data_IF_933349772582
#
_entry.id   IF_933349772582
#
_cell.length_a   1.000
_cell.length_b   1.000
_cell.length_c   1.000
_cell.angle_alpha   90.00
_cell.angle_beta   90.00
_cell.angle_gamma   90.00
#
_symmetry.space_group_name_H-M   'P 1'
#
loop_
_entity.id
_entity.type
_entity.pdbx_description
1 polymer ?
#
# COMPACT_ATOMS: atom_id res chain seq x y z
N UNK A 1 -16.01 3.90 -17.53
CA UNK A 1 -16.38 5.31 -18.28
C UNK A 1 -15.97 5.33 -19.40
N UNK A 2 -14.88 4.84 -20.52
CA UNK A 2 -14.91 5.04 -21.30
C UNK A 2 -15.53 4.90 -22.62
N UNK A 3 -17.13 4.64 -22.53
CA UNK A 3 -17.59 4.43 -23.26
C UNK A 3 -18.77 5.88 -23.44
N UNK A 4 -18.63 6.92 -22.46
CA UNK A 4 -19.33 8.07 -21.89
C UNK A 4 -19.31 9.04 -23.43
N UNK A 5 -18.01 9.19 -23.94
CA UNK A 5 -17.93 9.99 -25.73
C UNK A 5 -18.91 9.15 -26.17
N UNK A 6 -19.52 8.16 -26.38
CA UNK A 6 -20.12 7.30 -27.27
C UNK A 6 -21.58 7.31 -27.07
N UNK A 7 -21.62 7.50 -25.54
CA UNK A 7 -23.09 7.11 -25.51
C UNK A 7 -23.63 9.26 -25.81
N UNK A 8 -22.62 9.74 -24.92
CA UNK A 8 -23.34 11.28 -25.60
C UNK A 8 -23.59 11.79 -27.32
N UNK A 9 -22.52 11.07 -28.05
CA UNK A 9 -22.53 11.40 -29.28
C UNK A 9 -24.00 11.03 -29.87
N UNK A 10 -24.43 9.80 -29.25
CA UNK A 10 -25.93 8.72 -29.64
C UNK A 10 -26.93 9.93 -29.06
N UNK A 11 -26.83 10.39 -27.96
CA UNK A 11 -27.88 11.30 -27.03
C UNK A 11 -28.14 12.75 -28.18
N UNK A 12 -27.20 13.14 -28.43
CA UNK A 12 -27.29 14.65 -29.36
C UNK A 12 -27.56 14.39 -31.00
N UNK A 13 -27.26 12.92 -31.48
CA UNK A 13 -27.67 12.84 -32.61
C UNK A 13 -29.28 12.07 -32.60
N UNK A 14 -29.72 11.67 -31.47
CA UNK A 14 -31.25 11.50 -30.88
C UNK A 14 -31.82 12.69 -30.80
N UNK A 15 -31.14 13.62 -30.33
CA UNK A 15 -32.22 14.92 -29.53
C UNK A 15 -32.05 16.05 -31.17
N UNK A 16 -31.08 15.55 -32.27
CA UNK A 16 -31.66 16.05 -33.49
C UNK A 16 -32.86 15.11 -34.34
N UNK A 17 -33.12 14.04 -34.01
CA UNK A 17 -34.03 13.99 -34.75
C UNK A 17 -35.80 14.33 -34.47
N UNK A 18 -35.73 14.97 -32.93
CA UNK A 18 -36.86 15.15 -32.11
C UNK A 18 -37.18 16.74 -32.53
N UNK A 19 -35.74 17.40 -32.59
CA UNK A 19 -35.83 18.85 -32.27
C UNK A 19 -35.97 19.93 -33.73
N UNK A 20 -36.97 20.75 -33.52
CA UNK A 20 -37.16 21.28 -34.64
C UNK A 20 -36.21 21.59 -35.72
N UNK A 21 -36.65 22.05 -36.91
CA UNK A 21 -35.37 22.38 -37.61
C UNK A 21 -34.86 24.14 -37.20
N UNK A 22 -35.21 25.09 -36.50
CA UNK A 22 -34.93 26.13 -36.22
C UNK A 22 -33.54 26.05 -35.48
N UNK A 23 -33.71 25.14 -34.66
CA UNK A 23 -32.47 25.36 -33.54
C UNK A 23 -31.33 24.05 -33.95
N UNK A 24 -30.24 24.53 -33.98
CA UNK A 24 -28.72 24.16 -34.47
C UNK A 24 -28.51 22.98 -33.11
N UNK A 25 -28.95 21.89 -33.29
CA UNK A 25 -28.57 20.88 -32.05
C UNK A 25 -26.80 20.34 -32.09
N UNK A 26 -26.35 20.49 -33.03
CA UNK A 26 -25.23 20.24 -33.35
C UNK A 26 -23.90 20.78 -32.69
N UNK A 27 -24.51 22.15 -31.82
CA UNK A 27 -23.72 23.20 -31.57
C UNK A 27 -23.19 22.45 -30.49
N UNK A 28 -24.03 21.13 -29.80
CA UNK A 28 -24.32 20.21 -27.99
C UNK A 28 -22.31 19.81 -28.85
N UNK A 29 -21.97 19.37 -30.28
CA UNK A 29 -20.96 18.47 -29.87
C UNK A 29 -19.65 19.18 -29.83
N UNK A 30 -19.88 20.32 -29.55
CA UNK A 30 -18.48 21.17 -28.45
C UNK A 30 -18.24 20.47 -27.49
N UNK A 31 -19.27 19.67 -26.91
CA UNK A 31 -19.02 18.97 -25.66
C UNK A 31 -18.45 17.91 -25.72
N UNK A 32 -18.29 17.24 -26.68
CA UNK A 32 -17.71 15.40 -26.66
C UNK A 32 -16.42 15.98 -26.47
N UNK A 33 -15.03 16.67 -27.42
CA UNK A 33 -14.22 16.54 -26.68
C UNK A 33 -13.38 16.70 -25.39
N UNK A 34 -14.29 17.27 -24.65
CA UNK A 34 -14.35 17.95 -23.13
C UNK A 34 -14.68 16.37 -22.25
N UNK A 35 -15.95 15.91 -22.72
CA UNK A 35 -16.07 13.92 -22.19
C UNK A 35 -14.87 13.71 -22.82
N UNK A 36 -14.39 13.31 -23.73
CA UNK A 36 -13.58 12.36 -24.40
C UNK A 36 -12.14 12.75 -23.52
N UNK A 37 -11.99 14.09 -23.17
CA UNK A 37 -10.33 14.33 -21.60
C UNK A 37 -10.48 13.94 -20.93
N UNK A 38 -11.75 13.48 -20.12
CA UNK A 38 -12.17 13.15 -19.23
C UNK A 38 -11.73 11.26 -19.22
N UNK A 39 -12.05 10.77 -19.96
CA UNK A 39 -12.47 9.37 -20.39
C UNK A 39 -10.89 8.69 -21.16
N UNK A 40 -10.32 9.40 -22.32
CA UNK A 40 -9.36 8.92 -22.77
C UNK A 40 -7.80 9.68 -22.58
N UNK A 41 -7.41 9.19 -23.35
CA UNK A 41 -5.63 9.83 -23.38
C UNK A 41 -5.68 10.52 -24.62
N UNK A 42 -4.38 11.78 -24.73
CA UNK A 42 -4.97 12.68 -25.62
C UNK A 42 -4.86 12.44 -26.86
N UNK A 43 -4.12 11.61 -27.45
CA UNK A 43 -4.23 10.97 -28.61
C UNK A 43 -5.80 10.55 -29.37
N UNK A 44 -6.79 10.03 -28.35
CA UNK A 44 -7.82 9.71 -28.60
C UNK A 44 -8.63 11.25 -28.30
N UNK A 45 -8.29 12.01 -27.32
CA UNK A 45 -9.25 13.19 -27.54
C UNK A 45 -9.12 14.04 -28.94
N UNK A 46 -7.70 14.16 -29.40
CA UNK A 46 -7.64 14.64 -30.53
C UNK A 46 -8.39 13.78 -31.78
N UNK A 47 -8.75 12.66 -32.04
CA UNK A 47 -9.35 12.27 -32.75
C UNK A 47 -11.05 12.11 -32.73
N UNK A 48 -11.18 12.62 -31.48
CA UNK A 48 -12.50 12.59 -31.39
C UNK A 48 -13.27 14.18 -31.48
N UNK A 49 -11.82 14.84 -31.02
CA UNK A 49 -12.00 16.36 -31.66
C UNK A 49 -12.45 17.13 -33.34
N UNK A 50 -11.21 15.89 -33.90
CA UNK A 50 -11.89 16.04 -35.41
C UNK A 50 -13.27 15.17 -36.14
N UNK A 51 -13.25 13.74 -35.44
CA UNK A 51 -14.93 13.29 -35.80
C UNK A 51 -15.90 14.46 -35.41
N UNK A 52 -15.95 15.09 -33.99
CA UNK A 52 -16.94 16.34 -33.89
C UNK A 52 -16.89 17.48 -34.68
N UNK A 53 -16.07 18.35 -35.10
CA UNK A 53 -15.84 18.64 -36.38
C UNK A 53 -16.52 18.44 -37.59
N UNK A 54 -15.83 17.38 -38.30
CA UNK A 54 -16.42 16.15 -39.73
C UNK A 54 -17.73 16.58 -39.55
N UNK A 55 -18.47 15.65 -38.13
CA UNK A 55 -19.76 15.81 -37.93
C UNK A 55 -20.29 17.02 -37.61
N UNK A 56 -19.90 18.05 -37.06
CA UNK A 56 -20.93 19.33 -37.04
C UNK A 56 -21.08 19.77 -38.95
N UNK A 57 -19.93 19.35 -39.62
CA UNK A 57 -19.99 19.60 -40.72
C UNK A 57 -20.80 19.06 -41.92
N UNK A 58 -20.83 17.53 -41.58
CA UNK A 58 -21.72 16.88 -42.04
C UNK A 58 -23.10 17.16 -42.11
N UNK A 59 -23.82 17.33 -40.67
CA UNK A 59 -24.96 17.67 -40.17
C UNK A 59 -25.25 19.71 -40.74
N UNK A 60 -24.58 20.26 -40.91
CA UNK A 60 -24.40 21.27 -41.57
C UNK A 60 -24.47 21.18 -43.29
N UNK A 61 -24.15 20.69 -43.60
CA UNK A 61 -24.13 20.45 -45.33
C UNK A 61 -24.85 19.32 -45.97
N UNK A 62 -25.32 18.34 -44.81
CA UNK A 62 -26.63 17.23 -45.44
C UNK A 62 -27.75 17.77 -46.10
N UNK A 63 -27.74 17.82 -47.21
CA UNK A 63 -29.10 18.03 -47.82
C UNK A 63 -30.57 17.71 -47.75
N UNK A 64 -30.26 16.21 -47.28
CA UNK A 64 -31.17 15.37 -46.91
C UNK A 64 -32.60 15.37 -46.11
N UNK A 65 -32.60 16.37 -45.05
CA UNK A 65 -33.81 17.00 -44.39
C UNK A 65 -34.37 18.17 -44.33
N UNK A 66 -33.10 18.99 -44.91
CA UNK A 66 -33.25 20.70 -44.48
C UNK A 66 -33.06 21.34 -46.09
N UNK A 67 -32.53 20.59 -47.14
CA UNK A 67 -32.40 21.68 -48.53
C UNK A 67 -31.66 22.42 -48.77
N UNK A 68 -30.42 23.00 -47.64
CA UNK A 68 -29.29 23.60 -47.60
C UNK A 68 -28.15 23.09 -48.56
N UNK A 69 -27.42 24.31 -49.05
CA UNK A 69 -26.50 24.26 -50.04
C UNK A 69 -25.13 23.94 -49.37
N UNK A 70 -24.43 23.54 -50.26
CA UNK A 70 -23.02 23.67 -50.19
C UNK A 70 -21.68 25.44 -49.55
N UNK A 71 -22.57 26.29 -49.91
CA UNK A 71 -22.44 27.65 -49.33
C UNK A 71 -22.15 27.73 -48.22
N UNK A 72 -23.36 27.26 -47.62
CA UNK A 72 -23.92 27.43 -45.98
C UNK A 72 -22.79 26.79 -45.05
N UNK A 73 -22.19 25.82 -45.53
CA UNK A 73 -20.87 25.68 -44.32
C UNK A 73 -19.94 26.44 -44.13
N UNK A 74 -20.02 27.83 -44.67
CA UNK A 74 -19.40 29.29 -44.97
C UNK A 74 -19.69 29.98 -44.03
N UNK A 75 -21.06 30.10 -43.52
CA UNK A 75 -21.92 31.11 -42.95
C UNK A 75 -21.08 31.23 -41.58
N UNK A 76 -20.85 32.16 -41.22
CA UNK A 76 -20.13 32.86 -39.84
C UNK A 76 -20.24 31.94 -38.46
N UNK A 77 -21.83 31.43 -38.47
CA UNK A 77 -22.30 31.11 -37.79
C UNK A 77 -21.63 28.78 -37.35
N UNK A 78 -21.48 28.29 -38.12
CA UNK A 78 -20.77 27.41 -38.56
C UNK A 78 -19.47 26.87 -38.51
N UNK A 79 -18.37 28.36 -38.77
CA UNK A 79 -17.25 28.70 -38.89
C UNK A 79 -16.84 29.09 -37.67
N UNK A 80 -17.88 29.92 -37.06
CA UNK A 80 -17.54 29.99 -35.47
C UNK A 80 -17.83 29.18 -34.45
N UNK A 81 -18.62 27.78 -34.76
CA UNK A 81 -19.01 26.60 -34.11
C UNK A 81 -17.48 25.39 -34.32
N UNK A 82 -17.16 25.56 -35.71
CA UNK A 82 -15.94 24.67 -35.59
C UNK A 82 -14.34 25.26 -35.22
N UNK A 83 -14.39 27.06 -35.08
CA UNK A 83 -13.43 27.17 -34.58
C UNK A 83 -13.48 27.08 -32.97
N UNK A 84 -14.81 27.32 -32.59
CA UNK A 84 -15.08 27.16 -30.83
C UNK A 84 -14.53 25.31 -30.27
N UNK A 85 -15.36 24.50 -31.29
CA UNK A 85 -14.65 23.14 -31.31
C UNK A 85 -13.30 23.02 -31.35
N UNK A 86 -12.49 23.81 -32.50
CA UNK A 86 -11.39 23.26 -32.02
C UNK A 86 -10.43 23.99 -31.39
N UNK A 87 -10.56 24.77 -29.97
CA UNK A 87 -10.16 25.58 -29.16
C UNK A 87 -10.41 24.78 -28.25
N UNK A 88 -11.80 24.36 -27.56
CA UNK A 88 -11.94 23.30 -26.79
C UNK A 88 -11.68 22.13 -26.95
N UNK A 89 -11.39 21.78 -27.99
CA UNK A 89 -10.28 20.51 -28.64
C UNK A 89 -9.21 20.29 -27.76
N UNK A 90 -8.52 21.40 -28.48
CA UNK A 90 -7.14 21.68 -28.25
C UNK A 90 -6.72 21.80 -26.85
N UNK A 91 -7.52 22.00 -25.67
CA UNK A 91 -7.78 22.76 -24.41
C UNK A 91 -7.99 21.12 -23.84
N UNK A 92 -8.95 20.26 -24.06
CA UNK A 92 -9.00 18.97 -23.85
C UNK A 92 -7.98 18.02 -23.80
N UNK A 93 -7.13 18.24 -25.05
CA UNK A 93 -6.03 17.37 -25.51
C UNK A 93 -5.08 17.68 -24.31
N UNK A 94 -4.64 19.20 -24.35
CA UNK A 94 -3.59 19.59 -23.40
C UNK A 94 -4.11 19.22 -22.00
N UNK A 95 -5.96 19.39 -21.11
CA UNK A 95 -5.82 18.90 -19.90
C UNK A 95 -5.51 17.11 -20.15
N UNK A 96 -5.91 16.77 -20.76
CA UNK A 96 -5.70 14.98 -21.10
C UNK A 96 -4.11 15.00 -21.17
N UNK A 97 -3.48 15.29 -21.60
CA UNK A 97 -1.61 15.17 -21.94
C UNK A 97 -1.07 15.83 -20.27
N UNK A 98 -2.21 16.68 -19.55
CA UNK A 98 -1.32 16.90 -18.19
C UNK A 98 -1.75 16.20 -17.30
N UNK A 99 -2.93 15.54 -17.46
CA UNK A 99 -3.52 14.40 -16.22
C UNK A 99 -2.50 13.62 -16.89
N UNK A 100 -2.25 12.88 -17.93
CA UNK A 100 -1.41 11.85 -18.40
C UNK A 100 0.21 12.00 -17.91
N UNK A 101 0.43 12.81 -18.22
CA UNK A 101 2.08 13.26 -17.13
C UNK A 101 1.82 12.97 -15.99
N UNK A 102 1.16 13.76 -15.04
CA UNK A 102 0.71 13.88 -13.72
C UNK A 102 0.61 12.13 -13.58
N UNK A 103 -0.41 11.66 -14.00
CA UNK A 103 -0.26 10.17 -13.79
C UNK A 103 0.90 8.90 -14.04
N UNK A 104 1.87 9.50 -14.97
CA UNK A 104 3.15 8.37 -15.07
C UNK A 104 4.39 9.07 -13.82
N UNK A 105 3.95 10.42 -13.75
CA UNK A 105 5.27 10.65 -12.94
C UNK A 105 4.79 10.16 -11.73
N UNK A 106 3.80 9.66 -11.15
CA UNK A 106 3.27 9.42 -10.13
C UNK A 106 4.13 7.56 -9.99
N UNK A 107 3.57 6.91 -11.11
CA UNK A 107 3.69 5.57 -11.42
C UNK A 107 5.46 5.81 -11.16
N UNK A 108 6.02 6.61 -11.59
CA UNK A 108 7.50 6.25 -12.04
C UNK A 108 8.11 6.22 -10.50
N UNK A 109 7.67 7.74 -9.79
CA UNK A 109 8.29 7.89 -8.05
C UNK A 109 7.40 6.06 -7.01
N UNK A 110 6.48 5.82 -7.61
CA UNK A 110 6.09 4.82 -7.30
C UNK A 110 7.12 3.58 -7.07
N UNK A 111 7.81 3.06 -8.28
CA UNK A 111 8.49 2.19 -9.09
C UNK A 111 9.66 2.71 -7.95
N UNK A 112 10.06 3.56 -8.41
CA UNK A 112 11.83 4.21 -7.35
C UNK A 112 11.69 4.10 -5.56
N UNK A 113 10.04 4.45 -5.00
CA UNK A 113 9.98 3.64 -3.73
C UNK A 113 10.03 2.13 -3.58
N UNK A 114 9.44 1.92 -4.53
CA UNK A 114 9.37 0.23 -4.50
C UNK A 114 10.44 -0.52 -4.35
N UNK A 115 11.08 -0.12 -5.69
CA UNK A 115 12.42 -0.86 -5.30
C UNK A 115 13.38 -0.47 -4.46
N UNK A 116 13.56 0.60 -3.46
CA UNK A 116 14.38 1.12 -2.61
C UNK A 116 13.50 0.29 -1.37
N UNK A 117 12.24 -0.13 -1.42
CA UNK A 117 11.62 -1.01 -0.12
C UNK A 117 12.66 -2.36 -0.37
N UNK A 118 12.31 -2.95 -1.76
CA UNK A 118 12.95 -4.32 -1.82
C UNK A 118 14.29 -4.69 -1.32
N UNK A 119 15.41 -2.96 -1.21
CA UNK A 119 16.35 -3.37 -1.02
C UNK A 119 16.92 -3.14 0.50
N UNK A 120 15.70 -2.50 0.84
CA UNK A 120 15.86 -2.52 2.93
C UNK A 120 14.86 -3.23 3.45
N UNK A 121 13.89 -3.95 2.93
CA UNK A 121 13.68 -5.07 3.07
C UNK A 121 14.28 -6.15 3.38
N UNK A 122 15.21 -7.25 4.09
CA UNK A 122 15.90 -7.69 3.23
C UNK A 122 14.82 -9.37 3.53
N UNK A 123 14.96 -10.26 2.26
CA UNK A 123 14.69 -11.75 2.45
C UNK A 123 15.28 -12.68 3.58
N UNK A 124 13.80 -12.64 4.50
CA UNK A 124 13.79 -13.59 5.90
C UNK A 124 14.34 -14.73 5.60
N UNK A 125 15.55 -14.82 6.38
CA UNK A 125 16.52 -16.33 6.25
C UNK A 125 15.18 -17.16 7.18
N UNK A 126 15.17 -18.42 6.38
CA UNK A 126 14.65 -19.76 7.18
C UNK A 126 14.66 -20.02 8.64
N UNK A 127 16.21 -19.67 9.25
CA UNK A 127 16.30 -19.75 10.29
C UNK A 127 17.34 -18.52 10.48
N UNK A 128 17.37 -18.20 11.47
CA UNK A 128 17.96 -17.13 11.93
C UNK A 128 18.88 -17.47 13.73
N UNK A 129 19.69 -17.55 14.00
CA UNK A 129 20.06 -18.33 15.07
C UNK A 129 19.57 -19.26 15.28
N UNK A 130 18.59 -19.57 16.80
CA UNK A 130 17.66 -20.36 16.93
C UNK A 130 16.39 -20.44 16.90
N UNK A 131 16.20 -19.35 15.97
CA UNK A 131 14.41 -19.43 15.73
C UNK A 131 14.58 -19.83 13.85
N UNK A 132 13.49 -20.42 13.87
CA UNK A 132 12.86 -20.66 12.63
C UNK A 132 12.26 -19.30 12.23
N UNK A 133 12.09 -19.00 10.91
CA UNK A 133 11.63 -17.29 10.46
C UNK A 133 10.87 -17.76 9.29
N UNK A 134 9.70 -16.65 8.79
CA UNK A 134 9.04 -16.91 7.67
C UNK A 134 8.51 -15.30 7.16
N UNK A 135 8.86 -14.58 5.98
CA UNK A 135 8.46 -13.22 6.16
C UNK A 135 7.25 -13.32 4.65
N UNK A 136 6.71 -11.89 4.93
CA UNK A 136 6.05 -11.80 3.35
C UNK A 136 5.56 -10.34 3.16
N UNK A 137 6.27 -9.98 2.08
CA UNK A 137 5.90 -8.41 2.22
C UNK A 137 5.09 -8.39 0.74
N UNK A 138 3.91 -7.68 0.34
CA UNK A 138 3.59 -7.23 -0.47
C UNK A 138 3.00 -6.18 -0.94
N UNK A 139 3.22 -5.58 -1.87
CA UNK A 139 3.06 -3.85 -1.93
C UNK A 139 1.53 -3.65 -1.96
N UNK A 140 1.02 -2.75 -2.10
CA UNK A 140 -0.27 -2.19 -2.20
C UNK A 140 -0.51 -2.03 -4.06
N UNK A 141 -1.61 -1.61 -4.34
CA UNK A 141 -2.13 -1.77 -5.80
C UNK A 141 -0.78 -0.88 -7.00
N UNK A 142 -0.86 -1.28 -8.22
CA UNK A 142 -0.47 -0.60 -9.11
C UNK A 142 -0.48 1.07 -9.57
N UNK A 143 0.41 1.93 -9.01
CA UNK A 143 -0.42 3.12 -8.43
C UNK A 143 -0.68 3.55 -6.80
N UNK A 144 -0.80 3.27 -6.23
CA UNK A 144 -0.80 3.80 -4.97
C UNK A 144 0.35 3.70 -4.35
N UNK A 145 1.01 4.93 -3.79
CA UNK A 145 1.98 5.03 -3.04
C UNK A 145 2.62 4.20 -2.15
N UNK A 146 3.72 4.01 -2.26
CA UNK A 146 4.04 2.55 -1.13
C UNK A 146 3.97 3.08 -0.16
N UNK A 147 3.40 2.11 0.62
CA UNK A 147 3.41 2.23 2.18
C UNK A 147 4.65 2.21 3.04
N UNK A 148 4.75 2.41 4.28
CA UNK A 148 5.64 2.77 5.27
C UNK A 148 6.19 1.35 5.83
N UNK A 149 5.63 0.21 5.64
CA UNK A 149 5.38 -1.53 6.32
C UNK A 149 7.37 -1.53 6.07
N UNK A 150 7.45 -2.00 7.76
CA UNK A 150 8.69 -2.35 7.59
C UNK A 150 9.11 -3.57 8.60
N UNK A 151 9.95 -4.58 8.26
CA UNK A 151 10.42 -5.84 9.50
C UNK A 151 12.11 -5.85 9.56
N UNK A 152 12.48 -6.05 10.28
CA UNK A 152 13.99 -7.29 9.86
C UNK A 152 13.98 -8.07 10.95
N UNK A 153 14.75 -9.54 11.07
CA UNK A 153 15.20 -10.09 12.02
C UNK A 153 16.80 -10.18 11.96
N UNK A 154 17.36 -11.13 13.04
CA UNK A 154 18.36 -10.64 13.46
C UNK A 154 18.80 -11.79 14.37
N UNK A 155 20.05 -12.22 14.65
CA UNK A 155 20.64 -13.25 15.84
C UNK A 155 22.10 -12.52 16.34
N UNK A 156 22.01 -12.08 17.38
CA UNK A 156 22.80 -10.94 18.13
C UNK A 156 23.31 -11.76 19.37
N UNK A 157 24.58 -10.81 20.01
CA UNK A 157 25.02 -12.07 20.96
C UNK A 157 24.09 -11.35 22.04
N UNK A 158 23.40 -11.03 22.40
CA UNK A 158 22.01 -10.79 23.59
C UNK A 158 21.11 -11.28 23.37
N UNK A 159 20.28 -12.07 21.71
CA UNK A 159 19.62 -12.83 21.80
C UNK A 159 18.74 -12.72 20.12
N UNK A 160 18.07 -13.73 19.88
CA UNK A 160 17.48 -13.30 18.76
C UNK A 160 16.60 -11.75 18.43
N UNK A 161 16.71 -11.17 17.52
CA UNK A 161 15.77 -9.63 17.77
C UNK A 161 15.31 -9.58 16.34
N UNK A 162 14.05 -9.18 16.75
CA UNK A 162 13.00 -8.77 15.46
C UNK A 162 12.37 -7.01 15.45
N UNK A 163 11.95 -6.89 14.73
CA UNK A 163 10.74 -5.90 14.64
C UNK A 163 10.07 -5.95 13.25
N UNK A 164 8.58 -5.31 14.06
CA UNK A 164 8.10 -5.34 12.42
C UNK A 164 7.32 -3.79 12.96
N UNK A 165 6.84 -2.97 12.04
CA UNK A 165 6.18 -2.12 12.02
C UNK A 165 5.20 -1.06 10.59
N UNK A 166 5.07 0.14 10.98
CA UNK A 166 4.70 0.96 10.33
C UNK A 166 4.82 2.11 10.28
N UNK A 167 5.15 2.52 9.39
CA UNK A 167 5.59 4.42 9.98
C UNK A 167 4.31 5.18 8.66
N UNK A 168 4.01 5.63 9.90
CA UNK A 168 2.91 7.12 9.34
C UNK A 168 3.16 8.03 7.85
N UNK A 169 2.85 7.79 7.28
CA UNK A 169 3.19 8.44 5.50
C UNK A 169 2.80 7.68 4.41
N UNK A 170 3.20 7.84 3.23
CA UNK A 170 3.63 7.44 2.23
C UNK A 170 4.45 8.16 1.34
N UNK A 171 4.79 7.07 0.32
CA UNK A 171 5.83 7.27 -0.91
C UNK A 171 7.65 7.59 -0.32
N UNK A 172 8.00 8.38 -0.61
CA UNK A 172 9.42 8.55 -0.72
C UNK A 172 9.79 9.17 0.66
N UNK A 173 8.86 9.97 1.52
CA UNK A 173 9.26 10.26 2.80
C UNK A 173 9.23 9.06 3.99
N UNK A 174 8.46 8.24 3.67
CA UNK A 174 7.84 7.21 4.78
C UNK A 174 9.34 5.98 4.58
N UNK A 175 9.61 5.85 3.10
CA UNK A 175 11.00 5.26 2.71
C UNK A 175 11.73 5.51 3.09
N UNK A 176 12.45 6.64 3.38
CA UNK A 176 13.42 7.56 4.30
C UNK A 176 13.80 6.79 5.69
N UNK A 177 12.50 7.38 6.58
CA UNK A 177 12.34 6.80 7.67
C UNK A 177 12.06 5.46 7.52
N UNK A 178 11.55 4.59 7.08
CA UNK A 178 11.87 2.97 7.14
C UNK A 178 13.36 3.10 7.28
N UNK A 179 13.95 3.52 6.44
CA UNK A 179 15.68 3.49 6.13
C UNK A 179 16.36 3.32 7.10
N UNK A 180 15.89 4.80 8.06
CA UNK A 180 16.31 5.46 9.05
C UNK A 180 16.10 4.31 10.53
N UNK A 181 15.06 3.84 10.39
CA UNK A 181 14.69 2.90 11.88
C UNK A 181 14.87 1.87 11.28
N UNK A 182 15.12 1.42 10.35
CA UNK A 182 15.82 0.05 10.08
C UNK A 182 17.43 0.22 10.57
N UNK A 183 17.96 1.39 9.62
CA UNK A 183 19.34 1.01 10.32
C UNK A 183 19.48 1.17 11.79
N UNK A 184 19.09 2.63 12.83
CA UNK A 184 19.10 2.25 14.32
C UNK A 184 18.63 0.89 14.97
N UNK A 185 18.03 -0.02 14.19
CA UNK A 185 17.49 -1.15 14.74
C UNK A 185 18.58 -2.28 14.38
N UNK A 186 19.16 -1.86 13.48
CA UNK A 186 20.16 -3.39 13.12
C UNK A 186 21.69 -2.91 13.50
N UNK A 187 21.72 -1.36 13.80
CA UNK A 187 22.94 -1.17 15.11
C UNK A 187 22.76 -1.44 16.26
N UNK A 188 21.79 -1.13 16.79
CA UNK A 188 21.05 -0.94 18.26
C UNK A 188 20.82 -2.87 18.65
N UNK A 189 20.74 -3.56 17.82
CA UNK A 189 20.24 -5.02 17.92
C UNK A 189 21.58 -5.94 18.13
N UNK A 190 22.80 -5.29 17.86
CA UNK A 190 24.09 -5.97 17.99
C UNK A 190 24.42 -5.57 19.84
N UNK A 191 23.93 -4.58 20.24
CA UNK A 191 24.32 -3.57 21.47
C UNK A 191 24.07 -4.96 23.03
N UNK A 192 24.84 -5.10 23.50
CA UNK A 192 24.33 -5.76 24.84
C UNK A 192 22.87 -5.32 25.65
N UNK A 193 22.96 -4.11 25.58
CA UNK A 193 21.41 -3.47 26.69
C UNK A 193 20.11 -4.48 26.17
N UNK A 194 19.48 -4.33 27.00
CA UNK A 194 17.67 -4.88 26.55
C UNK A 194 17.12 -4.24 25.27
N UNK A 195 16.08 -4.72 25.03
CA UNK A 195 15.19 -4.58 23.91
C UNK A 195 14.69 -3.07 24.55
N UNK A 196 14.55 -2.63 25.62
CA UNK A 196 14.29 -1.23 26.00
C UNK A 196 15.25 -0.12 25.61
N UNK A 197 16.46 -0.84 25.88
CA UNK A 197 17.10 0.18 25.31
C UNK A 197 17.30 0.41 23.99
N UNK A 198 17.42 -0.41 22.82
CA UNK A 198 16.98 -0.83 21.80
C UNK A 198 16.18 -0.04 21.41
N UNK A 199 15.25 0.09 21.76
CA UNK A 199 13.79 0.95 21.62
C UNK A 199 14.10 2.58 21.49
N UNK A 200 14.50 2.51 23.08
CA UNK A 200 15.25 3.94 23.39
C UNK A 200 16.49 4.43 22.36
N UNK A 201 17.12 4.19 21.57
CA UNK A 201 17.94 4.29 20.86
C UNK A 201 17.13 4.90 19.49
N UNK A 202 16.00 3.47 19.10
CA UNK A 202 15.70 4.22 18.03
C UNK A 202 14.23 5.23 18.48
N UNK A 203 14.36 5.43 19.20
CA UNK A 203 13.23 6.82 19.53
C UNK A 203 13.75 8.20 18.83
N UNK A 204 15.52 8.41 19.96
CA UNK A 204 16.17 9.36 19.84
C UNK A 204 16.88 9.24 18.24
N UNK A 205 16.82 8.10 17.56
CA UNK A 205 17.18 8.52 16.04
C UNK A 205 15.49 9.30 15.53
N UNK A 206 14.23 8.96 15.88
CA UNK A 206 12.85 9.81 14.95
C UNK A 206 12.87 11.03 15.96
N UNK A 207 13.58 11.09 17.14
CA UNK A 207 13.59 12.52 17.31
C UNK A 207 14.11 13.67 16.89
N UNK A 208 15.33 13.09 16.42
CA UNK A 208 16.82 13.69 15.80
C UNK A 208 16.21 14.18 14.24
N UNK A 209 15.52 12.95 13.56
CA UNK A 209 14.54 13.26 12.56
C UNK A 209 14.05 14.59 12.20
N UNK A 210 12.85 14.46 13.06
CA UNK A 210 11.60 15.38 13.67
C UNK A 210 12.50 16.57 13.62
N UNK A 211 13.50 17.03 13.97
CA UNK A 211 14.31 17.66 14.26
C UNK A 211 14.85 18.93 13.05
N UNK A 212 14.99 17.44 12.21
CA UNK A 212 15.99 18.07 10.79
C UNK A 212 14.76 18.79 9.87
N UNK A 213 13.76 18.18 9.74
CA UNK A 213 12.57 18.10 9.09
C UNK A 213 11.34 18.34 9.97
N UNK A 214 10.82 19.69 9.40
CA UNK A 214 9.67 19.91 10.27
C UNK A 214 8.30 19.47 9.81
N UNK A 215 8.29 17.91 9.80
CA UNK A 215 6.90 17.52 9.18
C UNK A 215 6.73 17.10 10.56
N UNK A 216 5.21 17.61 10.99
CA UNK A 216 4.28 17.90 12.39
C UNK A 216 4.08 16.21 12.87
N UNK A 217 4.35 15.30 12.43
CA UNK A 217 3.82 14.25 12.77
C UNK A 217 4.74 12.67 12.40
N UNK A 218 6.17 12.98 12.28
CA UNK A 218 6.86 11.52 12.24
C UNK A 218 7.13 10.79 13.11
N UNK A 219 6.57 9.79 12.92
CA UNK A 219 6.01 8.39 14.06
C UNK A 219 5.83 7.02 13.41
N UNK A 220 6.50 5.56 14.38
CA UNK A 220 5.86 4.40 13.71
C UNK A 220 5.33 3.41 14.63
N UNK A 221 4.51 2.86 14.48
CA UNK A 221 4.04 1.83 15.33
C UNK A 221 4.83 1.07 14.66
N UNK A 222 5.68 0.39 16.09
CA UNK A 222 5.93 -0.74 15.56
C UNK A 222 5.80 -1.84 16.89
N UNK A 223 6.55 -3.29 16.96
CA UNK A 223 6.15 -4.45 17.85
C UNK A 223 7.82 -4.58 17.65
N UNK A 224 8.98 -4.84 18.95
CA UNK A 224 10.40 -5.07 19.53
C UNK A 224 9.97 -6.66 19.75
N UNK A 225 10.80 -7.57 19.16
CA UNK A 225 10.89 -8.80 19.91
C UNK A 225 12.17 -9.48 19.90
N UNK A 226 12.74 -10.22 21.42
CA UNK A 226 13.93 -10.07 21.35
C UNK A 226 13.62 -12.02 22.17
N UNK A 227 14.24 -13.45 21.37
CA UNK A 227 14.16 -13.91 22.02
C UNK A 227 15.37 -14.73 22.67
N UNK A 228 15.49 -15.08 23.93
CA UNK A 228 16.71 -15.97 24.77
C UNK A 228 16.48 -17.26 24.34
N UNK A 229 16.97 -18.02 23.79
CA UNK A 229 17.07 -19.06 23.71
C UNK A 229 17.63 -20.12 24.88
N UNK A 230 18.41 -19.57 25.56
CA UNK A 230 19.06 -19.93 26.96
C UNK A 230 17.40 -20.60 27.87
N UNK A 231 16.91 -18.74 28.19
CA UNK A 231 15.88 -19.01 29.08
C UNK A 231 14.59 -19.64 28.44
N UNK A 232 14.40 -19.54 26.91
CA UNK A 232 13.08 -19.90 26.27
C UNK A 232 11.96 -19.02 26.35
N UNK A 233 12.38 -17.77 26.14
CA UNK A 233 11.40 -16.33 26.54
C UNK A 233 11.65 -15.73 25.31
N UNK A 234 10.21 -15.26 25.19
CA UNK A 234 10.20 -13.98 24.42
C UNK A 234 9.55 -12.76 25.09
N UNK A 235 10.47 -11.53 24.90
CA UNK A 235 10.59 -10.64 25.20
C UNK A 235 9.46 -9.30 24.08
N UNK A 236 8.34 -9.27 24.45
CA UNK A 236 7.49 -8.01 23.54
C UNK A 236 7.76 -6.31 23.85
N UNK A 237 7.91 -5.99 22.85
CA UNK A 237 7.46 -4.59 23.42
C UNK A 237 6.62 -4.19 21.90
N UNK A 238 5.52 -3.53 22.75
CA UNK A 238 4.87 -2.90 21.44
C UNK A 238 4.65 -1.08 22.00
N UNK A 239 4.57 -0.68 20.66
CA UNK A 239 4.71 0.63 20.76
C UNK A 239 3.47 1.24 19.90
N UNK A 240 2.52 1.15 20.06
CA UNK A 240 1.49 1.76 18.91
C UNK A 240 1.12 0.61 18.27
N UNK A 241 1.49 -0.76 18.14
CA UNK A 241 1.14 -1.60 16.86
C UNK A 241 0.30 -2.22 17.24
N UNK A 242 0.16 -3.07 15.91
CA UNK A 242 -1.30 -4.47 15.84
C UNK A 242 -0.23 -5.35 17.36
N UNK A 243 -1.16 -6.08 18.00
CA UNK A 243 -1.15 -7.27 19.26
C UNK A 243 -0.42 -7.93 17.92
N UNK A 244 0.85 -8.39 18.17
CA UNK A 244 1.50 -9.72 18.53
C UNK A 244 0.36 -11.14 18.18
N UNK A 245 0.19 -12.35 17.72
CA UNK A 245 -0.32 -12.89 17.78
C UNK A 245 0.11 -14.45 18.09
N UNK A 246 0.00 -15.21 19.26
CA UNK A 246 0.51 -16.25 19.62
C UNK A 246 -0.24 -17.56 18.95
N UNK A 247 0.58 -18.58 18.48
CA UNK A 247 -0.15 -19.67 18.21
C UNK A 247 0.63 -20.64 19.49
N UNK A 248 -0.03 -21.35 20.09
CA UNK A 248 0.59 -22.38 21.40
C UNK A 248 -0.16 -23.38 21.78
N UNK A 249 0.23 -24.65 21.72
CA UNK A 249 -0.55 -25.60 22.37
C UNK A 249 -1.93 -26.03 21.62
N UNK A 250 -1.66 -25.59 20.16
CA UNK A 250 -3.46 -25.48 19.86
C UNK A 250 -4.08 -24.58 20.22
N UNK A 251 -3.89 -23.23 20.73
CA UNK A 251 -4.28 -22.44 20.82
C UNK A 251 -3.86 -20.97 20.01
N UNK A 252 -5.10 -20.13 20.14
CA UNK A 252 -4.43 -18.48 19.27
C UNK A 252 -4.61 -17.87 19.49
N UNK A 253 -4.12 -16.86 20.35
CA UNK A 253 -4.28 -15.65 21.19
C UNK A 253 -3.42 -14.68 20.84
N UNK A 254 -4.01 -13.35 20.63
CA UNK A 254 -3.59 -12.08 20.56
C UNK A 254 -2.77 -11.92 21.80
N UNK A 255 -1.38 -11.30 22.10
CA UNK A 255 -0.43 -10.97 23.14
C UNK A 255 -0.99 -9.38 23.44
N UNK A 256 -2.21 -9.05 23.90
CA UNK A 256 -2.73 -7.98 24.45
C UNK A 256 -2.01 -7.58 25.74
N UNK A 257 -1.12 -6.15 25.45
CA UNK A 257 -1.13 -5.24 26.59
C UNK A 257 -1.25 -4.05 26.54
N UNK A 258 -1.29 -2.82 27.67
CA UNK A 258 -1.38 -1.98 27.68
C UNK A 258 -1.04 -1.37 26.29
N UNK A 259 -2.31 -0.19 26.63
CA UNK A 259 -1.89 0.93 25.25
C UNK A 259 -0.44 1.91 24.86
N UNK A 260 0.25 1.68 24.21
CA UNK A 260 1.23 2.53 24.34
C UNK A 260 1.22 3.35 22.67
N UNK A 261 2.14 4.40 23.34
CA UNK A 261 2.50 5.45 21.97
C UNK A 261 3.44 4.91 21.08
N UNK A 262 3.24 5.11 19.56
CA UNK A 262 4.28 4.94 18.63
C UNK A 262 5.71 5.58 19.18
N UNK A 263 6.74 4.85 18.64
CA UNK A 263 8.01 5.79 18.35
C UNK A 263 8.16 7.34 17.57
N UNK A 264 8.79 7.64 18.33
CA UNK A 264 8.51 9.26 17.84
C UNK A 264 7.84 10.52 18.67
N UNK A 265 6.78 9.48 19.36
CA UNK A 265 5.30 9.93 20.23
C UNK A 265 6.06 9.71 21.69
N UNK A 266 6.99 9.48 22.22
CA UNK A 266 7.42 8.83 23.42
C UNK A 266 7.32 9.87 24.29
N UNK A 267 7.79 11.17 24.16
CA UNK A 267 7.83 12.10 25.03
C UNK A 267 6.30 12.83 25.18
N UNK A 268 5.47 12.43 24.56
CA UNK A 268 3.85 12.62 24.75
C UNK A 268 3.42 11.56 25.83
N UNK A 269 4.09 10.69 26.07
CA UNK A 269 3.31 9.65 27.10
C UNK A 269 3.97 10.00 28.63
N UNK A 270 2.69 9.67 29.16
CA UNK A 270 3.22 9.85 30.92
C UNK A 270 4.32 8.36 31.45
N UNK A 271 3.78 7.25 30.76
CA UNK A 271 4.52 6.12 30.93
C UNK A 271 5.22 5.22 29.95
N UNK A 272 6.54 4.58 30.02
CA UNK A 272 7.48 4.34 28.74
C UNK A 272 6.39 2.66 28.34
N UNK A 273 6.85 2.29 27.38
CA UNK A 273 6.08 0.71 26.92
C UNK A 273 6.97 0.12 27.87
N UNK A 274 5.80 -1.77 27.83
CA UNK A 274 6.24 -1.83 29.05
C UNK A 274 6.83 -3.54 28.31
N UNK A 275 8.17 -3.84 28.05
CA UNK A 275 8.62 -5.27 28.23
C UNK A 275 7.86 -6.33 28.73
N UNK A 276 7.13 -6.93 27.89
CA UNK A 276 6.71 -7.94 28.57
C UNK A 276 6.93 -9.19 27.96
N UNK A 277 7.31 -10.41 29.20
CA UNK A 277 8.31 -11.74 28.78
C UNK A 277 6.83 -12.83 28.88
N UNK A 278 7.35 -13.38 27.93
CA UNK A 278 6.64 -15.11 27.78
C UNK A 278 7.70 -16.30 27.63
N UNK A 279 6.87 -16.98 28.33
CA UNK A 279 7.42 -18.28 27.51
C UNK A 279 7.34 -19.08 25.98
N UNK A 280 8.26 -19.38 25.46
CA UNK A 280 8.40 -19.38 24.10
C UNK A 280 9.05 -20.60 23.81
N UNK A 281 8.79 -21.26 23.57
CA UNK A 281 9.10 -23.27 23.60
C UNK A 281 9.42 -23.50 21.79
N UNK A 282 9.71 -25.28 21.42
CA UNK A 282 9.30 -25.51 20.41
C UNK A 282 8.06 -25.71 20.30
N UNK A 283 7.34 -25.90 19.17
CA UNK A 283 5.47 -25.65 18.94
C UNK A 283 4.86 -24.50 19.35
N UNK A 284 5.87 -23.60 19.65
CA UNK A 284 5.13 -21.86 19.31
C UNK A 284 5.46 -21.26 18.07
N UNK A 285 4.48 -20.49 17.95
CA UNK A 285 4.40 -19.85 16.69
C UNK A 285 3.82 -18.26 17.00
N UNK A 286 5.14 -17.03 17.10
CA UNK A 286 4.69 -15.58 17.09
C UNK A 286 4.71 -15.45 15.89
N UNK A 287 3.27 -14.90 15.57
CA UNK A 287 2.89 -13.77 14.60
C UNK A 287 2.63 -12.77 14.71
N UNK A 288 3.45 -11.75 13.66
CA UNK A 288 3.22 -10.81 13.41
C UNK A 288 3.45 -9.81 12.36
N UNK A 289 1.83 -8.81 12.00
CA UNK A 289 1.34 -8.07 11.22
C UNK A 289 1.56 -6.40 11.13
N UNK A 290 1.74 -5.77 10.13
CA UNK A 290 1.10 -4.62 9.76
C UNK A 290 -0.52 -4.34 9.24
N UNK A 291 -0.80 -3.27 9.30
CA UNK A 291 -2.43 -2.82 9.23
C UNK A 291 -3.26 -3.38 8.08
N UNK A 292 -2.17 -3.01 6.97
CA UNK A 292 -2.90 -4.06 5.62
C UNK A 292 -3.11 -5.40 5.71
N UNK A 293 -2.55 -6.27 6.33
CA UNK A 293 -3.31 -7.30 6.53
C UNK A 293 -4.57 -7.74 7.56
N UNK A 294 -4.95 -6.73 8.27
CA UNK A 294 -6.11 -6.80 9.36
C UNK A 294 -7.23 -5.55 8.77
N UNK A 295 -6.42 -4.84 7.87
CA UNK A 295 -7.87 -3.52 7.17
C UNK A 295 -7.96 -3.83 6.13
N UNK A 296 -7.24 -5.35 5.23
CA UNK A 296 -7.88 -5.85 4.06
C UNK A 296 -9.53 -6.02 3.89
N UNK A 297 -10.15 -5.35 2.84
CA UNK A 297 -11.47 -5.58 2.88
C UNK A 297 -11.94 -6.72 1.99
N UNK A 298 -13.27 -7.04 2.30
CA UNK A 298 -13.87 -7.54 1.18
C UNK A 298 -15.23 -6.94 0.50
N UNK A 299 -15.34 -7.31 -0.51
CA UNK A 299 -16.52 -6.62 -1.47
C UNK A 299 -17.76 -6.24 -0.26
N UNK A 300 -18.01 -6.43 0.96
CA UNK A 300 -19.22 -5.77 1.87
C UNK A 300 -18.05 -4.72 2.36
N UNK A 301 -16.98 -4.79 2.69
CA UNK A 301 -16.24 -3.59 3.08
C UNK A 301 -15.39 -4.11 4.80
N UNK A 302 -16.27 -5.53 5.03
CA UNK A 302 -15.55 -6.01 6.23
C UNK A 302 -14.03 -6.33 6.21
N UNK A 303 -13.34 -6.02 7.52
CA UNK A 303 -12.20 -5.83 7.82
C UNK A 303 -11.65 -7.50 7.63
N UNK A 304 -10.52 -8.38 7.40
CA UNK A 304 -10.04 -9.61 7.50
C UNK A 304 -10.03 -9.87 8.80
N UNK A 305 -11.13 -11.11 9.31
CA UNK A 305 -10.93 -11.44 10.45
C UNK A 305 -10.00 -12.74 10.67
N UNK A 306 -8.69 -12.20 10.98
CA UNK A 306 -7.46 -12.61 11.34
C UNK A 306 -7.17 -13.89 12.55
N UNK A 307 -8.11 -13.57 13.18
CA UNK A 307 -7.91 -14.45 14.94
C UNK A 307 -8.93 -15.60 14.33
N UNK A 308 -10.07 -15.37 13.99
CA UNK A 308 -11.21 -16.35 13.29
C UNK A 308 -10.34 -16.78 12.54
N UNK A 309 -9.51 -17.24 11.42
CA UNK A 309 -9.12 -17.37 10.47
C UNK A 309 -8.04 -18.43 10.58
N UNK A 310 -7.23 -17.63 11.51
CA UNK A 310 -6.28 -18.61 12.19
C UNK A 310 -6.85 -19.62 13.36
N UNK A 311 -7.59 -19.48 14.03
CA UNK A 311 -8.80 -20.11 15.21
C UNK A 311 -8.97 -21.70 14.11
N UNK A 312 -9.96 -21.44 13.12
CA UNK A 312 -10.50 -22.21 12.34
C UNK A 312 -9.06 -22.75 12.00
N UNK A 313 -7.93 -22.61 11.47
CA UNK A 313 -6.81 -23.43 10.57
C UNK A 313 -5.75 -23.95 11.66
N UNK A 314 -5.75 -23.78 12.97
CA UNK A 314 -4.44 -24.16 13.79
C UNK A 314 -4.62 -24.18 14.99
N UNK A 315 -6.97 -24.28 15.45
CA UNK A 315 -7.00 -24.87 16.45
C UNK A 315 -7.36 -25.77 16.84
N UNK A 316 -6.51 -27.00 17.92
CA UNK A 316 -6.43 -28.74 17.90
C UNK A 316 -5.88 -28.94 17.02
N UNK A 317 -4.79 -28.66 16.47
CA UNK A 317 -4.18 -29.04 15.20
C UNK A 317 -3.03 -29.43 15.28
N UNK A 318 -2.08 -29.98 14.49
CA UNK A 318 -0.53 -29.87 15.03
C UNK A 318 0.22 -28.42 15.08
N UNK A 319 1.27 -28.02 15.96
CA UNK A 319 1.74 -27.13 15.96
C UNK A 319 1.79 -26.62 14.56
N UNK A 320 1.80 -25.52 13.67
CA UNK A 320 2.52 -25.19 12.89
C UNK A 320 3.80 -24.95 12.49
N UNK A 321 4.65 -24.96 11.38
CA UNK A 321 5.95 -23.94 11.42
C UNK A 321 5.41 -22.84 10.69
N UNK A 322 6.37 -21.80 10.88
CA UNK A 322 6.26 -19.90 10.27
C UNK A 322 6.07 -20.15 8.97
N UNK A 323 6.61 -21.12 8.19
CA UNK A 323 6.31 -21.20 6.58
C UNK A 323 4.50 -21.89 6.68
N UNK A 324 3.82 -22.64 7.31
CA UNK A 324 2.83 -22.85 7.32
C UNK A 324 1.40 -21.70 7.35
N UNK A 325 2.19 -20.99 8.51
CA UNK A 325 1.48 -19.58 8.31
C UNK A 325 1.28 -18.98 7.87
N UNK A 326 2.74 -18.58 7.24
CA UNK A 326 2.67 -17.52 6.25
C UNK A 326 2.10 -17.92 4.89
N UNK A 327 2.58 -19.57 4.64
CA UNK A 327 1.42 -20.10 3.15
C UNK A 327 0.24 -19.81 3.32
N UNK A 328 -0.31 -20.14 4.41
CA UNK A 328 -2.42 -19.96 4.84
C UNK A 328 -2.15 -18.73 4.30
N UNK A 329 -1.89 -17.29 4.88
CA UNK A 329 -2.40 -16.06 4.74
C UNK A 329 -2.05 -15.54 3.42
N UNK A 330 -1.04 -15.89 3.18
CA UNK A 330 -0.27 -15.78 0.94
C UNK A 330 -1.62 -16.37 0.49
N UNK A 331 -2.41 -17.43 0.86
CA UNK A 331 -3.51 -17.77 0.15
C UNK A 331 -4.37 -17.60 0.29
N UNK A 332 -4.98 -17.16 1.75
CA UNK A 332 -6.21 -17.24 2.26
C UNK A 332 -6.42 -15.14 2.12
N UNK A 333 -5.58 -14.70 2.00
CA UNK A 333 -5.69 -13.15 2.06
C UNK A 333 -5.78 -12.31 0.37
N UNK A 334 -5.69 -13.01 -0.48
CA UNK A 334 -6.15 -12.54 -1.75
C UNK A 334 -7.46 -13.47 -2.09
N UNK A 335 -8.03 -14.28 -1.48
CA UNK A 335 -9.23 -14.93 -1.31
C UNK A 335 -10.59 -13.93 -0.70
N UNK A 336 -10.00 -12.84 0.24
CA UNK A 336 -10.48 -12.21 1.01
C UNK A 336 -10.68 -10.91 -0.25
N UNK A 337 -9.95 -10.17 0.03
CA UNK A 337 -9.71 -8.55 -0.80
C UNK A 337 -9.47 -8.95 -2.36
N UNK A 338 -10.19 -7.99 -2.89
CA UNK A 338 -10.06 -7.81 -4.69
C UNK A 338 -8.85 -6.73 -4.54
N UNK A 339 -8.75 -6.17 -3.84
CA UNK A 339 -7.59 -4.88 -3.86
C UNK A 339 -6.60 -4.35 -2.54
N UNK A 340 -5.61 -4.17 -3.22
CA UNK A 340 -5.25 -3.99 -1.78
C UNK A 340 -4.56 -2.36 -1.58
N UNK A 341 -5.24 -1.70 -1.17
CA UNK A 341 -4.77 -0.30 -0.70
C UNK A 341 -3.67 0.12 0.54
N UNK A 342 -3.02 -0.92 1.28
CA UNK A 342 -2.17 -0.75 1.90
C UNK A 342 -0.96 -2.16 1.59
N UNK A 343 -0.09 -1.76 2.06
CA UNK A 343 1.00 -2.44 1.90
C UNK A 343 0.83 -3.24 2.75
N UNK A 344 1.45 -5.07 2.97
CA UNK A 344 1.31 -5.91 3.72
C UNK A 344 2.50 -6.57 4.28
N UNK A 345 3.07 -6.43 5.63
CA UNK A 345 4.10 -6.64 5.90
C UNK A 345 3.62 -8.17 7.36
N UNK A 346 4.17 -9.27 6.98
CA UNK A 346 3.89 -10.26 8.08
C UNK A 346 5.15 -11.56 7.87
N UNK A 347 5.40 -11.50 9.95
CA UNK A 347 6.82 -11.91 10.25
C UNK A 347 5.95 -12.97 10.92
N UNK A 348 6.26 -14.54 10.57
CA UNK A 348 6.37 -15.74 11.64
C UNK A 348 7.60 -16.00 11.95
N UNK A 349 7.68 -16.15 13.36
CA UNK A 349 8.75 -16.82 14.12
C UNK A 349 8.29 -18.23 14.87
N UNK A 350 9.45 -18.89 15.14
CA UNK A 350 9.54 -20.28 16.09
C UNK A 350 10.54 -20.92 16.98
N UNK A 351 10.80 -21.33 18.00
CA UNK A 351 11.84 -21.74 18.37
C UNK A 351 12.32 -22.82 17.86
N UNK A 352 13.62 -22.96 17.21
CA UNK A 352 14.05 -23.89 16.87
C UNK A 352 14.43 -25.61 17.88
N UNK A 353 13.38 -26.12 17.58
CA UNK A 353 13.84 -27.18 18.19
C UNK A 353 15.00 -28.19 18.42
N UNK A 354 15.99 -27.66 17.35
CA UNK A 354 17.33 -28.58 16.93
C UNK A 354 18.41 -27.82 17.89
N UNK A 355 18.30 -28.36 19.50
CA UNK A 355 19.48 -28.23 20.24
C UNK A 355 20.93 -28.84 19.61
N UNK A 356 21.60 -28.36 18.65
CA UNK A 356 22.94 -29.15 18.77
C UNK A 356 23.33 -28.68 19.51
N UNK A 357 23.72 -29.26 20.77
CA UNK A 357 24.59 -28.81 21.58
C UNK A 357 26.54 -28.90 21.33
N UNK A 358 26.64 -28.37 20.90
CA UNK A 358 28.54 -28.05 20.94
C UNK A 358 29.23 -29.07 21.85
N UNK A 359 30.00 -30.19 21.55
CA UNK A 359 30.49 -30.54 22.32
C UNK A 359 31.96 -29.98 22.98
N UNK A 360 31.55 -29.19 24.35
CA UNK A 360 32.83 -28.48 24.93
C UNK A 360 33.59 -29.84 25.20
N UNK A 361 34.87 -29.48 24.87
CA UNK A 361 36.23 -30.53 25.47
C UNK A 361 36.41 -31.40 24.85
N UNK A 362 38.02 -30.69 24.08
CA UNK A 362 38.93 -31.71 23.84
C UNK A 362 40.69 -30.25 24.36
N UNK A 363 40.82 -30.78 25.51
CA UNK A 363 42.18 -30.50 26.18
C UNK A 363 42.68 -31.85 26.85
N UNK A 364 43.68 -32.16 27.02
CA UNK A 364 44.82 -31.19 27.38
C UNK A 364 45.63 -30.92 26.22
#
# INVERSE_FOLDING_TARGET
>A
MRWLPACYFVFVLLLETVTPTGWAVSFLLIALPVIAAYALGPVSVAAVTVFAIVMEGVVAGTPCCTGHNLHQLWETHHVAAYIATGLVGLLGVALAAHRHRQERDLVRVNSVAEALMRTLLRPVPHQVGHLLAAGLYRSGEVGTMVGGDLYDIRATKAGERAIIGDVRGKGLTAVRTVADILGSFREAAHDRGDLTAVAARMERCLTREAEEIPDDELFVTAALIEYDALAHQLTVINHGHIEPVLISRGEVTAMTGPPALPLGLGDLAADRPVARTHRFTPGDVLLLCTDGLIEARDHTGAFYPLLDRLRHRFTDRPAPGPADVIDFLNTDLPRHTHAFHDDVAILAIAPNGSTRTSPTGCAP
#
